data_IF_026494486512
#
_entry.id   IF_026494486512
#
_cell.length_a   1.000
_cell.length_b   1.000
_cell.length_c   1.000
_cell.angle_alpha   90.00
_cell.angle_beta   90.00
_cell.angle_gamma   90.00
#
_symmetry.space_group_name_H-M   'P 1'
#
loop_
_entity.id
_entity.type
_entity.pdbx_description
1 polymer ?
#
# COMPACT_ATOMS: atom_id res chain seq x y z
N UNK A 1 -13.69 5.64 37.10
CA UNK A 1 -13.23 5.33 35.66
C UNK A 1 -13.03 6.13 34.66
N UNK A 2 -11.65 6.39 34.07
CA UNK A 2 -11.22 6.92 32.96
C UNK A 2 -11.59 6.64 31.95
N UNK A 3 -12.56 7.20 31.01
CA UNK A 3 -12.57 6.46 29.41
C UNK A 3 -11.23 7.51 28.60
N UNK A 4 -10.57 7.04 27.53
CA UNK A 4 -9.73 7.58 26.86
C UNK A 4 -9.98 7.29 25.19
N UNK A 5 -11.28 8.31 24.75
CA UNK A 5 -11.90 8.41 23.29
C UNK A 5 -10.66 8.92 22.50
N UNK A 6 -10.48 8.74 21.52
CA UNK A 6 -9.63 8.97 20.36
C UNK A 6 -9.91 8.94 19.20
N UNK A 7 -9.74 9.95 18.08
CA UNK A 7 -9.76 9.32 16.65
C UNK A 7 -8.28 9.07 16.18
N UNK A 8 -8.05 8.38 15.10
CA UNK A 8 -6.78 8.05 14.64
C UNK A 8 -6.61 7.20 13.35
N UNK A 9 -6.11 8.07 12.36
CA UNK A 9 -6.15 7.47 10.92
C UNK A 9 -5.09 6.04 10.82
N UNK A 10 -5.88 4.76 10.07
CA UNK A 10 -5.34 3.59 10.65
C UNK A 10 -5.50 3.14 9.39
N UNK A 11 -4.42 2.54 8.69
CA UNK A 11 -4.10 1.58 7.32
C UNK A 11 -3.90 2.15 6.11
N UNK A 12 -3.28 1.95 5.38
CA UNK A 12 -3.14 2.22 3.93
C UNK A 12 -3.89 1.28 3.50
N UNK A 13 -5.14 1.70 2.81
CA UNK A 13 -5.96 1.17 1.84
C UNK A 13 -6.11 1.62 0.53
N UNK A 14 -6.09 0.71 -0.25
CA UNK A 14 -6.51 1.21 -1.91
C UNK A 14 -5.12 2.12 -2.33
N UNK A 15 -4.11 1.89 -1.81
CA UNK A 15 -3.43 2.34 -2.57
C UNK A 15 -2.72 2.37 -4.15
N UNK A 16 -2.77 3.83 -4.90
CA UNK A 16 -2.82 4.39 -6.19
C UNK A 16 -1.23 4.14 -6.15
N UNK A 17 -0.88 3.45 -7.00
CA UNK A 17 0.80 3.57 -6.84
C UNK A 17 1.41 4.77 -7.58
N UNK A 18 2.17 5.56 -6.79
CA UNK A 18 2.47 7.04 -7.38
C UNK A 18 1.76 8.47 -7.29
N UNK A 19 0.57 7.72 -6.89
CA UNK A 19 -0.59 9.11 -6.52
C UNK A 19 -0.94 9.69 -5.05
N UNK A 20 -1.18 8.24 -4.49
CA UNK A 20 -2.04 8.23 -3.28
C UNK A 20 -2.24 7.09 -2.31
N UNK A 21 -2.77 7.56 -1.02
CA UNK A 21 -3.53 5.95 -0.68
C UNK A 21 -4.64 6.65 -0.01
N UNK A 22 -6.07 5.63 0.16
CA UNK A 22 -6.92 5.99 1.39
C UNK A 22 -6.67 5.65 2.85
N UNK A 23 -6.46 6.20 3.68
CA UNK A 23 -6.62 6.09 5.17
C UNK A 23 -8.07 6.36 5.87
N UNK A 24 -8.24 4.93 6.73
CA UNK A 24 -9.26 5.26 7.52
C UNK A 24 -9.53 5.48 8.76
N UNK A 25 -10.02 6.26 9.06
CA UNK A 25 -10.56 7.25 10.47
C UNK A 25 -10.94 6.29 11.31
N UNK A 26 -10.78 5.80 12.28
CA UNK A 26 -11.19 5.05 13.34
C UNK A 26 -11.07 5.71 14.66
N UNK A 27 -12.49 5.49 15.15
CA UNK A 27 -12.84 6.00 16.72
C UNK A 27 -12.38 5.09 17.71
N UNK A 28 -11.44 4.84 18.64
CA UNK A 28 -10.83 4.32 19.73
C UNK A 28 -11.37 3.93 20.52
N UNK A 29 -11.44 3.28 21.35
CA UNK A 29 -11.56 3.24 23.11
C UNK A 29 -10.85 2.62 23.56
N UNK A 30 -9.87 2.89 24.40
CA UNK A 30 -8.87 2.02 25.34
C UNK A 30 -7.96 1.29 24.20
N UNK A 31 -7.81 2.00 22.93
CA UNK A 31 -6.72 1.43 21.93
C UNK A 31 -7.39 0.38 21.19
N UNK A 32 -9.15 0.21 21.40
CA UNK A 32 -9.17 -0.44 20.60
C UNK A 32 -10.01 -0.26 19.64
N UNK A 33 -9.46 0.02 17.82
CA UNK A 33 -10.37 0.29 16.85
C UNK A 33 -11.77 -0.60 16.90
N UNK A 34 -12.71 0.46 17.49
CA UNK A 34 -14.28 0.33 17.22
C UNK A 34 -15.24 0.85 16.34
N UNK A 35 -15.22 1.04 15.50
CA UNK A 35 -16.20 2.39 14.07
C UNK A 35 -15.31 2.80 13.68
N UNK A 36 -15.14 2.48 12.27
CA UNK A 36 -14.77 3.29 10.95
C UNK A 36 -15.38 4.19 10.67
N UNK A 37 -15.11 5.46 11.25
CA UNK A 37 -16.08 7.25 11.09
C UNK A 37 -15.52 7.62 9.45
N UNK A 38 -15.09 7.34 8.85
CA UNK A 38 -15.01 7.99 7.63
C UNK A 38 -13.23 7.53 6.79
N UNK A 39 -13.28 7.60 5.75
CA UNK A 39 -12.09 7.50 4.95
C UNK A 39 -11.40 9.21 4.22
N UNK A 40 -10.38 9.48 4.23
CA UNK A 40 -9.17 10.61 4.01
C UNK A 40 -8.34 9.90 2.65
N UNK A 41 -8.36 10.85 1.42
CA UNK A 41 -7.59 10.26 0.92
C UNK A 41 -6.09 11.03 0.79
N UNK A 42 -4.92 10.46 1.09
CA UNK A 42 -3.32 11.41 0.95
C UNK A 42 -3.16 11.21 0.01
N UNK A 43 -2.23 12.39 -0.31
CA UNK A 43 -1.75 12.52 -1.72
C UNK A 43 -0.41 12.14 -1.23
N UNK A 44 0.43 11.74 -2.71
CA UNK A 44 1.66 11.36 -2.50
C UNK A 44 2.22 13.05 -3.09
N UNK A 45 2.75 13.61 -2.54
CA UNK A 45 3.49 14.74 -3.61
C UNK A 45 4.97 13.97 -4.30
N UNK A 46 5.03 14.34 -5.41
CA UNK A 46 6.49 13.47 -5.82
C UNK A 46 7.48 14.86 -5.68
N UNK A 47 6.66 15.90 -5.68
CA UNK A 47 8.19 16.83 -5.84
C UNK A 47 8.35 17.22 -4.16
N UNK A 48 8.25 16.27 -3.16
CA UNK A 48 8.92 16.46 -2.04
C UNK A 48 10.38 15.24 -2.14
N UNK A 49 11.41 16.07 -2.56
CA UNK A 49 12.49 15.58 -2.59
C UNK A 49 12.76 14.55 -1.05
N UNK A 50 12.38 14.17 -0.28
CA UNK A 50 12.44 13.37 0.70
C UNK A 50 12.22 11.68 0.23
N UNK A 51 12.89 11.26 -0.37
CA UNK A 51 12.59 9.75 -0.62
C UNK A 51 12.51 8.93 0.67
N UNK A 52 13.30 9.36 1.43
CA UNK A 52 13.09 8.49 3.26
C UNK A 52 12.09 9.08 3.75
N UNK A 53 10.51 9.09 3.87
CA UNK A 53 9.07 9.76 4.49
C UNK A 53 8.32 9.56 4.35
N UNK A 54 7.89 8.69 4.99
CA UNK A 54 6.53 8.72 5.49
C UNK A 54 7.15 9.57 7.20
N UNK A 55 6.72 10.63 6.98
CA UNK A 55 7.09 11.71 8.48
C UNK A 55 5.84 10.87 9.22
N UNK A 56 6.81 9.71 10.13
CA UNK A 56 5.80 9.32 10.99
C UNK A 56 5.26 9.55 12.41
N UNK A 57 5.17 11.51 11.50
CA UNK A 57 4.35 12.14 12.81
C UNK A 57 2.89 11.89 12.49
N UNK A 58 2.54 10.85 13.14
CA UNK A 58 0.98 10.55 13.55
C UNK A 58 0.82 11.47 15.11
N UNK A 59 1.91 12.01 15.20
CA UNK A 59 2.45 12.96 16.91
C UNK A 59 2.73 14.24 16.39
N UNK A 60 2.65 14.79 15.65
CA UNK A 60 2.80 16.63 15.94
C UNK A 60 4.36 16.91 16.06
N UNK A 61 5.10 16.08 14.73
CA UNK A 61 6.76 16.49 15.50
C UNK A 61 6.89 17.27 13.61
N UNK A 62 6.42 16.89 12.82
CA UNK A 62 6.99 17.58 11.46
C UNK A 62 6.35 19.07 11.98
N UNK A 63 7.97 20.12 12.49
CA UNK A 63 7.35 21.09 12.78
C UNK A 63 7.45 22.02 11.73
N UNK A 64 6.67 23.16 11.63
CA UNK A 64 6.68 24.63 11.31
C UNK A 64 6.64 24.56 9.95
N UNK A 65 6.39 23.79 9.34
CA UNK A 65 7.65 23.91 7.51
C UNK A 65 5.64 23.08 6.91
N UNK A 66 4.59 23.26 7.02
CA UNK A 66 3.68 22.57 6.64
C UNK A 66 3.96 21.37 5.85
N UNK A 67 3.80 20.22 5.92
CA UNK A 67 3.26 18.83 5.40
C UNK A 67 1.70 19.44 5.45
N UNK A 68 0.77 20.38 4.28
CA UNK A 68 -0.02 20.21 4.36
C UNK A 68 -1.11 19.08 3.81
N UNK A 69 -1.40 17.98 3.89
CA UNK A 69 -2.43 17.12 4.09
C UNK A 69 -3.64 17.87 3.80
N UNK A 70 -3.80 17.84 2.75
CA UNK A 70 -4.78 18.56 1.56
C UNK A 70 -6.14 17.41 2.39
N UNK A 71 -6.37 17.32 3.49
CA UNK A 71 -7.68 16.04 3.82
C UNK A 71 -9.07 16.81 2.68
N UNK A 72 -8.89 15.45 1.63
CA UNK A 72 -9.76 15.44 0.86
C UNK A 72 -11.23 15.15 1.78
N UNK A 73 -12.11 15.60 0.51
CA UNK A 73 -13.46 15.23 1.58
C UNK A 73 -13.77 13.51 1.88
N UNK A 74 -14.48 13.52 2.74
CA UNK A 74 -14.48 12.42 3.90
C UNK A 74 -15.43 11.51 2.45
N UNK A 75 -14.64 10.30 1.80
CA UNK A 75 -14.76 9.03 0.74
C UNK A 75 -15.97 8.33 1.64
N UNK A 76 -16.84 7.45 1.07
CA UNK A 76 -17.94 6.44 1.46
C UNK A 76 -17.23 4.97 1.91
N UNK A 77 -17.40 4.69 3.04
CA UNK A 77 -16.89 3.49 3.53
C UNK A 77 -17.02 2.21 2.53
N UNK A 78 -15.50 1.66 2.26
CA UNK A 78 -16.30 0.55 1.40
C UNK A 78 -15.98 -0.33 2.35
N UNK A 79 -16.91 -1.72 2.19
CA UNK A 79 -16.92 -2.61 2.97
C UNK A 79 -15.93 -3.95 3.03
N UNK A 80 -14.73 -3.79 2.09
CA UNK A 80 -13.65 -4.36 2.20
C UNK A 80 -13.12 -3.47 2.77
N UNK A 81 -12.80 -2.15 2.60
CA UNK A 81 -11.69 -1.68 4.10
C UNK A 81 -12.36 -2.52 5.37
N UNK A 82 -13.41 -1.95 5.90
CA UNK A 82 -14.17 -2.38 7.45
C UNK A 82 -13.52 -4.15 7.52
N UNK A 83 -14.26 -4.86 6.27
CA UNK A 83 -13.80 -6.70 6.71
C UNK A 83 -12.27 -6.72 6.56
N UNK A 84 -11.35 -6.29 6.34
CA UNK A 84 -10.31 -6.22 5.84
C UNK A 84 -9.53 -5.91 7.53
N UNK A 85 -9.90 -5.02 8.12
CA UNK A 85 -9.93 -4.17 9.60
C UNK A 85 -10.27 -4.99 10.81
N UNK A 86 -11.31 -5.69 10.13
CA UNK A 86 -11.66 -6.56 11.26
C UNK A 86 -11.20 -7.98 11.14
N UNK A 87 -10.60 -8.46 10.01
CA UNK A 87 -10.06 -9.60 10.07
C UNK A 87 -8.99 -10.02 10.50
N UNK A 88 -7.77 -8.50 10.08
CA UNK A 88 -6.53 -8.17 11.05
C UNK A 88 -6.71 -7.98 12.58
N UNK A 89 -7.80 -7.69 13.41
CA UNK A 89 -8.01 -7.29 14.44
C UNK A 89 -8.27 -8.59 15.16
N UNK A 90 -8.94 -9.27 14.58
CA UNK A 90 -9.72 -10.62 14.72
C UNK A 90 -8.32 -11.98 15.05
N UNK A 91 -7.61 -11.84 13.69
CA UNK A 91 -6.41 -12.81 13.59
C UNK A 91 -5.44 -12.44 14.38
N UNK A 92 -5.08 -11.18 15.12
CA UNK A 92 -4.19 -10.70 16.20
C UNK A 92 -4.45 -11.39 17.26
N UNK A 93 -5.90 -11.06 17.13
CA UNK A 93 -6.49 -11.82 18.71
C UNK A 93 -6.00 -13.01 18.64
N UNK A 94 -6.92 -13.73 17.97
CA UNK A 94 -6.80 -15.28 17.59
C UNK A 94 -5.00 -15.37 17.94
N UNK A 95 -4.60 -14.76 17.63
CA UNK A 95 -2.69 -15.20 17.32
C UNK A 95 -2.46 -15.36 18.61
N UNK A 96 -2.93 -14.04 19.81
CA UNK A 96 -2.82 -13.82 20.80
C UNK A 96 -2.62 -14.86 21.46
N UNK A 97 -4.21 -15.27 21.54
CA UNK A 97 -5.27 -16.47 22.22
C UNK A 97 -4.41 -17.53 22.23
N UNK A 98 -3.80 -18.08 20.96
CA UNK A 98 -3.48 -19.20 20.37
C UNK A 98 -2.04 -19.28 21.22
N UNK A 99 -0.80 -18.44 21.00
CA UNK A 99 0.07 -17.72 21.86
C UNK A 99 -0.07 -18.66 22.97
N UNK A 100 -0.99 -17.35 24.00
CA UNK A 100 -1.03 -17.32 25.51
C UNK A 100 -1.33 -19.11 25.99
N UNK A 101 -2.57 -19.54 25.29
CA UNK A 101 -2.20 -20.86 25.89
C UNK A 101 -1.86 -22.09 25.40
N UNK A 102 -0.99 -21.77 24.37
CA UNK A 102 0.44 -22.62 24.13
C UNK A 102 1.19 -22.77 24.99
N UNK A 103 1.72 -21.18 25.26
CA UNK A 103 2.61 -20.79 26.81
C UNK A 103 1.81 -21.24 27.64
N UNK A 104 0.88 -21.73 28.59
CA UNK A 104 0.29 -21.96 29.50
C UNK A 104 0.36 -23.76 29.58
N UNK A 105 -0.29 -24.22 28.51
CA UNK A 105 0.05 -25.86 28.58
C UNK A 105 1.64 -25.93 28.31
N UNK A 106 2.58 -25.25 27.90
CA UNK A 106 4.06 -25.58 27.71
C UNK A 106 4.84 -25.67 28.97
N UNK A 107 4.30 -24.39 29.92
CA UNK A 107 4.61 -24.39 31.24
C UNK A 107 4.05 -25.33 32.31
N UNK A 108 2.61 -25.82 31.83
CA UNK A 108 2.36 -26.77 32.88
C UNK A 108 3.25 -28.06 32.18
N UNK A 109 3.37 -28.14 31.16
CA UNK A 109 3.87 -29.70 30.69
C UNK A 109 5.50 -30.06 31.49
N UNK A 110 6.55 -28.26 31.58
CA UNK A 110 7.35 -28.57 31.79
C UNK A 110 7.65 -28.84 33.78
N UNK A 111 6.36 -28.52 34.52
CA UNK A 111 6.47 -28.91 35.93
C UNK A 111 6.17 -30.29 36.26
N UNK A 112 5.69 -30.96 35.16
CA UNK A 112 5.67 -32.39 35.28
C UNK A 112 6.60 -33.20 35.65
N UNK A 113 6.71 -34.02 36.85
CA UNK A 113 7.49 -35.04 37.10
C UNK A 113 7.73 -36.10 36.44
N UNK A 114 9.18 -36.36 35.68
CA UNK A 114 9.65 -36.99 34.53
C UNK A 114 8.72 -38.57 34.60
N UNK A 115 8.51 -39.25 35.80
CA UNK A 115 8.03 -40.37 35.79
C UNK A 115 6.50 -40.43 35.83
N UNK A 116 5.84 -39.77 35.56
CA UNK A 116 4.10 -39.72 35.16
C UNK A 116 3.93 -39.71 33.52
N UNK A 117 5.06 -39.61 32.74
CA UNK A 117 4.78 -38.82 31.50
C UNK A 117 5.18 -40.23 30.65
N UNK A 118 4.93 -41.44 30.83
CA UNK A 118 5.70 -42.07 29.51
C UNK A 118 4.63 -42.74 28.87
N UNK A 119 3.49 -42.32 28.56
CA UNK A 119 2.52 -42.90 28.05
C UNK A 119 1.12 -41.49 27.46
N UNK A 120 0.82 -40.70 28.45
CA UNK A 120 -0.29 -39.96 28.07
C UNK A 120 0.42 -38.58 27.64
N UNK A 121 2.07 -38.33 28.22
CA UNK A 121 2.31 -36.91 28.51
C UNK A 121 2.96 -36.28 27.08
N UNK A 122 3.23 -37.28 25.65
CA UNK A 122 3.85 -37.18 24.60
C UNK A 122 2.50 -36.44 23.69
N UNK A 123 1.07 -35.95 24.06
CA UNK A 123 0.26 -35.83 23.16
C UNK A 123 0.21 -34.37 23.70
N UNK A 124 -0.05 -34.29 24.87
CA UNK A 124 0.16 -32.38 25.47
C UNK A 124 0.90 -31.48 24.63
N UNK A 125 2.40 -32.37 25.15
CA UNK A 125 3.55 -31.38 24.46
C UNK A 125 3.67 -31.41 23.12
N UNK A 126 2.95 -32.08 22.49
CA UNK A 126 2.59 -32.00 21.17
C UNK A 126 1.99 -30.81 20.70
N UNK A 127 0.91 -30.95 21.59
CA UNK A 127 -0.27 -29.86 20.80
C UNK A 127 -0.14 -28.54 21.57
N UNK A 128 1.04 -28.44 22.92
CA UNK A 128 1.46 -27.21 23.46
C UNK A 128 2.18 -26.09 22.40
N UNK A 129 3.23 -27.05 21.78
CA UNK A 129 3.93 -26.78 20.75
C UNK A 129 3.42 -26.19 19.62
N UNK A 130 2.45 -26.91 19.14
CA UNK A 130 2.06 -26.76 17.78
C UNK A 130 1.34 -25.67 18.15
N UNK A 131 0.04 -25.12 19.43
CA UNK A 131 -0.53 -23.99 19.86
C UNK A 131 0.50 -22.81 19.64
N UNK A 132 1.79 -22.93 20.30
CA UNK A 132 3.03 -21.94 20.44
C UNK A 132 3.29 -21.68 18.83
N UNK A 133 3.64 -22.17 18.12
CA UNK A 133 3.84 -21.76 16.45
C UNK A 133 2.77 -21.05 16.15
N UNK A 134 1.29 -22.09 15.91
CA UNK A 134 0.29 -21.50 15.22
C UNK A 134 -0.26 -20.01 15.60
N UNK A 135 0.13 -19.65 16.65
CA UNK A 135 -0.17 -18.26 17.35
C UNK A 135 0.77 -17.11 16.08
N UNK A 136 2.01 -17.01 16.44
CA UNK A 136 2.66 -16.23 15.48
C UNK A 136 2.58 -16.49 13.64
N UNK A 137 2.70 -17.56 13.24
CA UNK A 137 2.16 -17.76 12.13
C UNK A 137 0.91 -17.26 11.62
N UNK A 138 -0.16 -17.72 12.24
CA UNK A 138 -1.21 -16.47 12.34
C UNK A 138 -0.87 -15.23 11.99
N UNK A 139 -0.56 -14.81 13.09
CA UNK A 139 -0.58 -13.04 13.35
C UNK A 139 0.62 -12.81 11.75
N UNK A 140 1.32 -13.62 11.33
CA UNK A 140 2.43 -13.09 10.10
C UNK A 140 1.61 -13.27 8.85
N UNK A 141 1.44 -14.43 8.47
CA UNK A 141 0.02 -14.51 7.51
C UNK A 141 -0.80 -13.62 7.42
N UNK A 142 -1.40 -12.98 8.41
CA UNK A 142 -2.42 -12.21 8.49
C UNK A 142 -1.61 -10.49 7.55
N UNK A 143 -0.38 -10.82 8.41
CA UNK A 143 0.27 -9.40 7.83
C UNK A 143 1.21 -9.38 6.33
N UNK A 144 0.70 -10.46 5.70
CA UNK A 144 1.24 -10.67 4.40
C UNK A 144 0.37 -10.79 3.73
N UNK A 145 -1.00 -11.45 3.83
CA UNK A 145 -2.29 -10.93 3.33
C UNK A 145 -2.95 -9.20 3.16
N UNK A 146 -2.24 -8.51 4.03
CA UNK A 146 -2.49 -7.37 3.88
C UNK A 146 -1.96 -7.03 2.94
N UNK A 147 -0.45 -7.21 2.48
CA UNK A 147 0.52 -6.70 1.68
C UNK A 147 0.06 -7.11 0.14
N UNK A 148 -1.13 -8.35 0.00
CA UNK A 148 -1.73 -8.50 -1.01
C UNK A 148 -2.73 -7.91 -1.75
N UNK A 149 -3.85 -6.76 -0.75
CA UNK A 149 -4.67 -6.34 -0.45
C UNK A 149 -4.59 -4.77 -0.43
N UNK A 150 -3.48 -4.36 -0.39
CA UNK A 150 -3.01 -3.07 -0.10
C UNK A 150 -3.67 -2.35 -1.42
N UNK A 151 -3.61 -2.90 -2.66
CA UNK A 151 -3.42 -2.65 -4.27
C UNK A 151 -5.01 -1.98 -4.52
N UNK A 152 -5.14 -0.60 -4.42
CA UNK A 152 -6.75 -0.64 -5.50
C UNK A 152 -6.83 -0.79 -6.47
N UNK A 153 -8.09 -1.61 -7.01
CA UNK A 153 -8.12 -1.60 -8.60
C UNK A 153 -8.53 -0.63 -9.43
N UNK A 154 -7.92 -0.41 -10.74
CA UNK A 154 -8.37 0.30 -11.69
C UNK A 154 -9.89 1.05 -11.49
N UNK A 155 -10.81 0.17 -11.56
CA UNK A 155 -12.30 1.12 -11.35
C UNK A 155 -12.58 1.93 -9.81
N UNK A 156 -11.73 1.39 -8.88
CA UNK A 156 -11.91 1.99 -7.44
C UNK A 156 -10.88 3.30 -7.27
N UNK A 157 -9.42 3.09 -7.86
CA UNK A 157 -9.18 4.04 -8.63
C UNK A 157 -9.52 5.59 -8.94
N UNK A 158 -9.84 5.39 -10.19
CA UNK A 158 -10.88 6.21 -10.96
C UNK A 158 -12.14 6.85 -10.37
N UNK A 159 -13.16 6.09 -9.48
CA UNK A 159 -14.10 6.51 -8.36
C UNK A 159 -13.20 7.54 -7.42
N UNK A 160 -12.24 7.06 -6.77
CA UNK A 160 -11.45 7.65 -6.21
C UNK A 160 -11.31 9.86 -6.38
N UNK A 161 -10.78 9.36 -7.81
CA UNK A 161 -10.15 10.33 -8.28
C UNK A 161 -11.04 11.33 -8.91
N UNK A 162 -12.29 10.78 -9.17
CA UNK A 162 -13.33 11.59 -9.33
C UNK A 162 -13.92 12.05 -8.50
N UNK A 163 -14.32 11.36 -7.56
CA UNK A 163 -14.98 12.18 -5.96
C UNK A 163 -13.76 13.31 -5.39
N UNK A 164 -12.76 12.78 -5.91
CA UNK A 164 -11.79 14.25 -5.24
C UNK A 164 -11.69 15.53 -6.17
N UNK A 165 -12.75 15.41 -7.09
CA UNK A 165 -12.67 16.07 -8.41
C UNK A 165 -11.60 15.82 -9.21
N UNK A 166 -10.73 15.75 -8.98
CA UNK A 166 -9.08 15.53 -9.86
C UNK A 166 -9.10 14.64 -10.77
N UNK A 167 -9.83 15.13 -12.15
CA UNK A 167 -9.82 14.62 -13.30
C UNK A 167 -8.54 14.45 -13.78
N UNK A 168 -7.66 15.14 -13.99
CA UNK A 168 -5.97 15.19 -14.03
C UNK A 168 -5.44 14.24 -14.15
N UNK A 169 -5.62 13.26 -13.06
CA UNK A 169 -5.25 12.21 -12.22
C UNK A 169 -5.58 10.91 -13.28
N UNK A 170 -6.87 11.04 -13.88
CA UNK A 170 -7.07 10.25 -15.10
C UNK A 170 -5.97 9.25 -15.83
N UNK A 171 -5.96 9.92 -16.89
CA UNK A 171 -4.69 9.90 -17.56
C UNK A 171 -3.76 9.31 -16.54
N UNK A 172 -2.86 8.96 -15.65
CA UNK A 172 -2.08 8.67 -15.26
C UNK A 172 -2.46 7.67 -14.64
N UNK A 173 -3.33 7.57 -14.02
CA UNK A 173 -3.89 6.11 -12.90
C UNK A 173 -4.21 5.41 -14.24
N UNK A 174 -4.85 5.68 -15.72
CA UNK A 174 -4.94 4.89 -17.03
C UNK A 174 -3.63 4.07 -17.21
N UNK A 175 -2.55 5.28 -17.28
CA UNK A 175 -0.90 5.23 -17.93
C UNK A 175 -0.57 3.83 -16.85
N UNK A 176 -0.57 4.02 -15.73
CA UNK A 176 -0.07 2.83 -14.50
C UNK A 176 -0.83 1.89 -14.55
N UNK A 177 -2.14 1.64 -14.69
CA UNK A 177 -2.89 0.56 -14.64
C UNK A 177 -3.24 -0.17 -15.76
N UNK A 178 -3.37 0.84 -17.08
CA UNK A 178 -3.34 0.88 -18.39
C UNK A 178 -2.19 0.03 -19.17
N UNK A 179 -0.82 0.37 -19.16
CA UNK A 179 0.34 -0.28 -19.12
C UNK A 179 0.34 -1.35 -18.74
N UNK A 180 -0.16 -2.28 -17.08
CA UNK A 180 -0.14 -3.40 -17.18
C UNK A 180 -0.87 -4.50 -17.70
N UNK A 181 -1.96 -4.35 -18.07
CA UNK A 181 -3.06 -4.79 -18.76
C UNK A 181 -2.62 -5.02 -20.67
N UNK A 182 -1.92 -3.84 -20.88
CA UNK A 182 -0.98 -3.74 -22.59
C UNK A 182 -0.16 -4.89 -22.56
N UNK A 183 0.94 -5.01 -21.51
CA UNK A 183 1.74 -5.64 -21.32
C UNK A 183 1.25 -7.00 -21.03
N UNK A 184 0.15 -7.54 -20.36
CA UNK A 184 -0.49 -9.07 -20.26
C UNK A 184 -0.70 -9.44 -21.72
N UNK A 185 -1.57 -8.55 -21.97
CA UNK A 185 -1.80 -9.09 -23.44
C UNK A 185 -0.98 -9.33 -24.30
N UNK A 186 -0.02 -7.97 -24.49
CA UNK A 186 1.39 -8.29 -25.60
C UNK A 186 2.02 -10.22 -25.27
N UNK A 187 2.25 -10.10 -23.98
CA UNK A 187 2.71 -11.68 -23.23
C UNK A 187 1.92 -12.85 -23.89
N UNK A 188 0.74 -12.61 -23.89
CA UNK A 188 -0.18 -13.34 -24.14
C UNK A 188 -0.07 -14.28 -25.70
N UNK A 189 0.17 -12.67 -26.27
CA UNK A 189 0.10 -12.93 -27.96
C UNK A 189 1.72 -13.10 -28.30
N UNK A 190 2.92 -13.23 -27.88
CA UNK A 190 3.72 -14.16 -27.89
C UNK A 190 3.76 -15.69 -27.20
N UNK A 191 3.20 -15.54 -26.14
CA UNK A 191 2.61 -17.46 -25.96
C UNK A 191 2.42 -17.81 -27.32
N UNK A 192 1.24 -17.26 -27.75
CA UNK A 192 0.42 -17.71 -28.97
C UNK A 192 1.22 -17.79 -29.74
N UNK A 193 2.17 -16.85 -30.23
CA UNK A 193 2.94 -17.16 -31.48
C UNK A 193 3.89 -18.10 -31.53
N UNK A 194 4.52 -18.42 -29.93
CA UNK A 194 5.35 -19.32 -29.74
C UNK A 194 4.41 -20.73 -29.55
N UNK A 195 3.47 -20.84 -29.63
CA UNK A 195 2.98 -22.17 -30.09
C UNK A 195 2.08 -22.61 -31.06
N UNK A 196 2.00 -21.39 -31.58
CA UNK A 196 1.86 -21.46 -33.11
C UNK A 196 3.21 -21.99 -34.42
N UNK A 197 4.46 -21.17 -33.74
CA UNK A 197 5.44 -21.64 -34.27
C UNK A 197 6.36 -22.57 -34.37
N UNK A 198 6.38 -23.20 -32.97
CA UNK A 198 6.92 -24.61 -32.77
C UNK A 198 5.38 -25.72 -33.75
N UNK A 199 4.83 -25.42 -34.00
CA UNK A 199 3.89 -26.38 -34.95
C UNK A 199 4.44 -26.24 -36.25
N UNK A 200 5.09 -25.65 -36.62
CA UNK A 200 5.33 -25.49 -38.47
C UNK A 200 7.04 -25.88 -38.48
N UNK A 201 7.86 -25.95 -37.31
CA UNK A 201 9.29 -25.99 -37.09
C UNK A 201 9.88 -27.75 -36.90
N UNK A 202 9.20 -28.58 -37.77
CA UNK A 202 10.15 -30.24 -37.45
C UNK A 202 9.86 -30.21 -39.26
N UNK A 203 9.96 -29.65 -39.66
CA UNK A 203 10.08 -30.17 -41.56
C UNK A 203 11.78 -29.84 -41.96
N UNK A 204 12.46 -30.36 -41.47
CA UNK A 204 13.95 -31.26 -41.72
C UNK A 204 13.77 -30.33 -43.05
N UNK A 205 15.08 -29.47 -43.07
CA UNK A 205 15.59 -28.62 -44.06
C UNK A 205 16.78 -29.78 -44.47
N UNK A 206 16.64 -30.47 -45.50
CA UNK A 206 17.45 -30.86 -46.04
C UNK A 206 17.59 -30.12 -47.39
N UNK A 207 19.15 -29.89 -47.78
CA UNK A 207 19.90 -29.45 -49.13
C UNK A 207 19.24 -27.95 -49.39
N UNK A 208 20.78 -27.11 -49.05
CA UNK A 208 20.99 -26.32 -50.47
C UNK A 208 22.06 -25.57 -50.01
N UNK A 209 23.23 -25.94 -49.84
CA UNK A 209 24.84 -25.04 -50.58
C UNK A 209 24.16 -24.03 -51.25
N UNK A 210 24.71 -22.85 -50.92
CA UNK A 210 25.06 -22.30 -52.58
C UNK A 210 25.58 -20.72 -51.47
N UNK A 211 26.86 -20.04 -51.99
CA UNK A 211 27.32 -19.14 -51.39
C UNK A 211 26.38 -18.00 -51.61
N UNK A 212 27.16 -17.02 -51.02
CA UNK A 212 27.28 -15.33 -51.13
C UNK A 212 27.23 -14.41 -50.29
N UNK A 213 28.81 -14.03 -50.13
CA UNK A 213 29.38 -13.17 -49.25
C UNK A 213 28.76 -11.89 -49.68
N UNK A 214 27.99 -11.47 -48.70
CA UNK A 214 27.38 -10.15 -48.92
C UNK A 214 27.93 -9.04 -47.90
N UNK A 215 28.70 -8.06 -47.96
CA UNK A 215 29.56 -7.13 -47.14
C UNK A 215 28.88 -6.75 -45.79
N UNK A 216 29.36 -6.42 -44.96
CA UNK A 216 29.60 -5.88 -43.65
C UNK A 216 29.54 -4.61 -43.49
N UNK A 217 27.93 -3.85 -43.93
CA UNK A 217 27.89 -2.37 -43.75
C UNK A 217 28.04 -2.34 -42.08
N UNK A 218 28.83 -0.87 -41.74
CA UNK A 218 28.99 -1.03 -40.71
C UNK A 218 28.07 0.52 -40.41
N UNK A 219 27.30 0.01 -39.19
CA UNK A 219 26.46 1.15 -39.24
C UNK A 219 27.19 2.26 -37.72
N UNK A 220 27.70 3.20 -38.04
CA UNK A 220 28.11 3.92 -36.83
C UNK A 220 27.20 4.69 -36.47
N UNK A 221 26.54 4.44 -35.15
CA UNK A 221 25.45 5.55 -34.42
C UNK A 221 26.55 6.85 -33.95
N UNK A 222 26.43 7.98 -34.63
CA UNK A 222 26.50 9.03 -33.81
C UNK A 222 26.24 9.52 -32.79
N UNK A 223 26.47 9.69 -31.69
CA UNK A 223 25.98 10.23 -30.76
C UNK A 223 26.15 11.30 -30.31
N UNK A 224 25.15 11.90 -31.12
CA UNK A 224 24.68 13.50 -30.69
C UNK A 224 24.23 13.78 -29.43
N UNK A 225 24.83 13.83 -28.46
CA UNK A 225 24.61 14.70 -26.98
C UNK A 225 24.14 15.49 -27.34
N UNK A 226 23.32 16.36 -27.66
CA UNK A 226 23.04 17.77 -27.83
C UNK A 226 21.72 18.35 -26.72
N UNK A 227 22.46 18.21 -25.38
CA UNK A 227 21.29 18.77 -24.04
C UNK A 227 21.40 20.36 -24.54
N UNK A 228 20.32 20.78 -24.51
CA UNK A 228 19.62 22.38 -24.63
C UNK A 228 20.13 23.05 -23.35
N UNK A 229 20.89 24.02 -23.45
CA UNK A 229 21.30 24.96 -22.24
C UNK A 229 19.58 25.36 -21.83
N UNK A 230 19.37 24.88 -20.56
CA UNK A 230 18.18 25.44 -19.30
C UNK A 230 18.29 27.20 -19.50
N UNK A 231 17.70 27.68 -20.29
CA UNK A 231 17.56 29.07 -19.90
C UNK A 231 17.48 30.07 -18.76
N UNK A 232 17.76 30.48 -18.11
CA UNK A 232 18.01 31.72 -16.81
C UNK A 232 16.38 31.86 -16.41
N UNK A 233 15.75 31.38 -15.69
CA UNK A 233 14.09 32.23 -15.65
C UNK A 233 14.58 33.61 -14.04
N UNK A 234 14.46 34.65 -14.52
CA UNK A 234 14.07 35.36 -13.80
C UNK A 234 13.54 35.20 -12.43
N UNK A 235 14.80 35.93 -11.13
CA UNK A 235 13.68 35.69 -10.29
C UNK A 235 13.16 36.47 -10.03
N UNK A 236 11.52 36.66 -9.41
CA UNK A 236 10.42 37.58 -9.24
C UNK A 236 10.42 37.97 -7.94
N UNK A 237 10.74 38.83 -7.55
CA UNK A 237 11.31 39.64 -5.90
C UNK A 237 9.71 39.51 -5.48
N UNK A 238 9.09 38.87 -4.83
CA UNK A 238 7.75 38.67 -4.24
C UNK A 238 7.90 39.75 -3.13
N UNK A 239 7.63 41.21 -3.37
CA UNK A 239 7.32 42.45 -2.68
C UNK A 239 6.22 41.77 -1.68
N UNK A 240 6.20 41.48 0.18
CA UNK A 240 5.56 41.49 1.23
C UNK A 240 5.47 42.93 1.58
N UNK A 241 4.49 43.71 0.76
CA UNK A 241 3.44 44.82 1.68
C UNK A 241 2.37 44.31 2.02
N UNK A 242 2.47 44.90 3.66
CA UNK A 242 2.07 45.00 4.79
C UNK A 242 0.52 45.33 4.49
N UNK A 243 -0.23 44.26 5.15
CA UNK A 243 -1.89 44.73 5.35
C UNK A 243 -2.06 44.45 6.30
N UNK A 244 -2.12 45.85 7.14
CA UNK A 244 -2.79 46.11 8.17
C UNK A 244 -3.98 45.04 8.76
N UNK A 245 -3.91 44.81 10.22
CA UNK A 245 -4.98 43.99 10.45
C UNK A 245 -6.01 45.51 10.76
N UNK A 246 -6.97 45.25 10.50
CA UNK A 246 -8.19 45.69 11.01
C UNK A 246 -9.61 44.81 12.00
N UNK A 247 -9.14 45.01 13.35
CA UNK A 247 -9.86 44.40 14.34
C UNK A 247 -11.84 44.88 13.78
N UNK A 248 -12.90 44.36 13.53
CA UNK A 248 -14.21 44.73 13.40
C UNK A 248 -14.88 43.30 14.20
N UNK A 249 -15.30 43.73 15.63
CA UNK A 249 -16.44 42.77 16.18
C UNK A 249 -17.31 42.15 15.23
N UNK A 250 -18.00 40.91 16.16
CA UNK A 250 -19.09 40.71 16.15
C UNK A 250 -19.44 39.54 16.91
N UNK A 251 -19.36 39.30 18.18
CA UNK A 251 -20.81 39.63 18.88
C UNK A 251 -21.51 38.86 18.73
N UNK A 252 -22.10 37.65 19.34
CA UNK A 252 -23.07 37.15 20.51
C UNK A 252 -24.25 36.53 19.33
N UNK A 253 -24.18 35.39 19.17
CA UNK A 253 -25.75 34.79 19.34
C UNK A 253 -26.06 33.10 19.36
N UNK A 254 -26.95 32.64 20.11
CA UNK A 254 -27.33 31.28 20.21
C UNK A 254 -26.79 30.18 20.81
N UNK A 255 -27.23 30.17 21.86
CA UNK A 255 -27.82 29.39 22.87
C UNK A 255 -29.35 29.29 22.40
N UNK A 256 -29.62 28.41 21.99
CA UNK A 256 -30.66 27.81 22.20
C UNK A 256 -30.72 26.09 21.99
#
# INVERSE_FOLDING_TARGET
>A
MIFIYGDRLFGRCDEIEGVGHVVTRFTHIYYFPLVPMGSSFVYHDRRSTNPAGFCCCGYGCCGDRGCAWVLAPVLPLSCKSIGMAYLQATAVVAGMVLLVTGAVQLSAATDQNPYRQRHQGRHDLVIAIILTIAGPLCILTSCLVQRFFRHATLERAREIAEQIGRRDLLPRIDSIYGGKANVQKVRRRRRRRKEQGCQYGDVSLSNADDDDETEVDTFQDEEETGLPLVADIPETDTNTSNVEMTEAKQADVCLK
#
